data_IF_524852385700
#
_entry.id   IF_524852385700
#
_cell.length_a   1.000
_cell.length_b   1.000
_cell.length_c   1.000
_cell.angle_alpha   90.00
_cell.angle_beta   90.00
_cell.angle_gamma   90.00
#
_symmetry.space_group_name_H-M   'P 1'
#
loop_
_entity.id
_entity.type
_entity.pdbx_description
1 polymer ?
#
# COMPACT_ATOMS: atom_id res chain seq x y z
N UNK A 1 -2.03 10.19 -2.94
CA UNK A 1 -1.16 9.12 -2.53
C UNK A 1 -0.09 8.49 -4.01
N UNK A 2 1.16 8.79 -3.84
CA UNK A 2 2.00 8.66 -5.00
C UNK A 2 3.27 7.33 -4.23
N UNK A 3 3.46 6.87 -5.66
CA UNK A 3 4.49 4.99 -5.09
C UNK A 3 5.12 5.61 -6.52
N UNK A 4 6.69 5.07 -6.13
CA UNK A 4 7.45 4.37 -7.22
C UNK A 4 8.12 3.02 -6.87
N UNK A 5 8.97 2.97 -8.22
CA UNK A 5 9.66 1.60 -8.02
C UNK A 5 11.19 1.92 -7.49
N UNK A 6 11.12 1.20 -6.59
CA UNK A 6 12.86 1.60 -5.90
C UNK A 6 13.88 1.18 -7.00
N UNK A 7 13.71 0.76 -8.12
CA UNK A 7 14.78 0.05 -8.81
C UNK A 7 14.20 0.73 -10.27
N UNK A 8 14.92 2.00 -10.99
CA UNK A 8 14.22 2.72 -12.26
C UNK A 8 14.35 1.68 -13.47
N UNK A 9 13.45 0.40 -13.56
CA UNK A 9 13.79 -0.34 -15.06
C UNK A 9 13.31 -1.80 -14.17
N UNK A 10 12.87 -1.49 -13.16
CA UNK A 10 12.20 -3.14 -12.30
C UNK A 10 11.19 -3.39 -12.73
N UNK A 11 10.58 -4.05 -13.49
CA UNK A 11 9.50 -4.81 -14.54
C UNK A 11 8.62 -5.11 -12.93
N UNK A 12 7.64 -5.08 -12.59
CA UNK A 12 6.84 -5.36 -11.36
C UNK A 12 6.06 -6.42 -11.99
N UNK A 13 5.79 -6.51 -12.84
CA UNK A 13 4.77 -8.04 -13.49
C UNK A 13 3.62 -7.33 -13.66
N UNK A 14 3.29 -6.20 -12.90
CA UNK A 14 1.87 -5.23 -12.87
C UNK A 14 1.64 -3.70 -12.84
N UNK A 15 1.04 -3.54 -12.78
CA UNK A 15 1.29 -1.78 -12.67
C UNK A 15 1.27 -1.63 -11.24
N UNK A 16 2.22 -0.67 -10.43
CA UNK A 16 2.25 -0.08 -8.95
C UNK A 16 1.15 -0.36 -8.28
N UNK A 17 0.26 0.35 -8.91
CA UNK A 17 -1.19 0.44 -8.23
C UNK A 17 -1.64 -0.85 -7.03
N UNK A 18 -1.56 -1.66 -8.41
CA UNK A 18 -2.15 -3.12 -8.02
C UNK A 18 -1.25 -4.14 -7.10
N UNK A 19 0.24 -3.73 -7.25
CA UNK A 19 1.39 -4.52 -6.49
C UNK A 19 1.31 -3.59 -5.01
N UNK A 20 0.91 -2.11 -4.60
CA UNK A 20 1.19 -1.06 -3.84
C UNK A 20 -0.35 -2.01 -3.22
N UNK A 21 -1.06 -1.94 -3.70
CA UNK A 21 -2.87 -2.65 -3.05
C UNK A 21 -2.66 -3.73 -3.08
N UNK A 22 -1.71 -4.83 -3.20
CA UNK A 22 -1.53 -6.14 -2.63
C UNK A 22 -0.88 -5.82 -1.46
N UNK A 23 0.40 -5.09 -1.33
CA UNK A 23 0.53 -4.64 -0.08
C UNK A 23 0.19 -4.51 1.26
N UNK A 24 -0.62 -3.52 1.03
CA UNK A 24 -1.84 -3.01 1.58
C UNK A 24 -2.77 -4.18 2.23
N UNK A 25 -3.53 -4.70 1.61
CA UNK A 25 -4.00 -5.84 2.07
C UNK A 25 -3.45 -6.95 2.14
N UNK A 26 -2.24 -7.45 2.40
CA UNK A 26 -1.52 -8.43 3.21
C UNK A 26 -0.94 -7.38 4.45
N UNK A 27 -0.83 -6.10 4.22
CA UNK A 27 -0.54 -5.47 5.97
C UNK A 27 -2.10 -5.52 6.95
N UNK A 28 -3.20 -5.56 6.29
CA UNK A 28 -4.24 -5.46 6.69
C UNK A 28 -4.79 -6.59 7.50
N UNK A 29 -4.01 -7.61 6.38
CA UNK A 29 -4.28 -9.28 6.55
C UNK A 29 -3.70 -9.38 8.06
N UNK A 30 -2.48 -9.41 7.67
CA UNK A 30 -1.44 -9.46 9.38
C UNK A 30 -1.69 -8.64 10.49
N UNK A 31 -2.30 -7.25 10.15
CA UNK A 31 -2.87 -6.52 11.44
C UNK A 31 -4.12 -7.12 12.11
N UNK A 32 -5.01 -7.67 11.40
CA UNK A 32 -6.07 -8.62 11.78
C UNK A 32 -6.05 -9.38 12.59
N UNK A 33 -4.66 -10.46 12.27
CA UNK A 33 -3.89 -11.70 13.22
C UNK A 33 -3.17 -11.68 13.92
N UNK A 34 -2.70 -10.28 14.03
CA UNK A 34 -1.73 -9.92 14.87
C UNK A 34 -1.76 -7.89 15.46
N UNK A 35 -2.60 -7.90 16.40
CA UNK A 35 -2.66 -6.19 16.44
C UNK A 35 -1.88 -6.03 17.03
N UNK A 36 -0.39 -6.42 17.77
CA UNK A 36 0.68 -5.78 18.19
C UNK A 36 1.68 -5.49 17.17
N UNK A 37 1.54 -5.84 16.26
CA UNK A 37 2.41 -5.40 14.79
C UNK A 37 2.71 -4.09 14.74
N UNK A 38 3.70 -3.92 14.05
CA UNK A 38 3.95 -1.93 14.09
C UNK A 38 3.22 -1.55 12.51
N UNK A 39 1.99 -1.37 11.95
CA UNK A 39 1.12 -1.34 11.34
C UNK A 39 2.19 -0.23 9.21
N UNK A 40 3.08 0.34 10.46
CA UNK A 40 3.85 1.51 9.72
C UNK A 40 5.27 0.79 8.80
N UNK A 41 5.68 0.30 10.10
CA UNK A 41 7.00 -0.69 9.47
C UNK A 41 6.46 -1.67 8.59
N UNK A 42 5.51 -2.33 9.08
CA UNK A 42 5.15 -3.43 8.33
C UNK A 42 4.39 -2.93 6.73
N UNK A 43 3.90 -2.00 6.79
CA UNK A 43 3.53 -1.37 5.45
C UNK A 43 4.79 -1.18 4.31
N UNK A 44 6.21 -0.36 5.05
CA UNK A 44 6.90 -0.39 4.35
C UNK A 44 7.55 -1.25 4.18
N UNK A 45 7.78 -2.67 4.89
CA UNK A 45 8.34 -3.44 4.15
C UNK A 45 7.96 -4.69 3.21
N UNK A 46 6.00 -4.51 3.24
CA UNK A 46 5.45 -5.27 2.18
C UNK A 46 5.69 -4.55 1.09
N UNK A 47 5.80 -3.35 0.97
CA UNK A 47 6.06 -2.23 -0.19
C UNK A 47 7.34 -2.51 -0.69
N UNK A 48 8.15 -2.44 -0.04
CA UNK A 48 10.22 -3.07 -0.34
C UNK A 48 10.38 -4.10 -0.82
N UNK A 49 9.88 -5.17 0.02
CA UNK A 49 9.65 -6.61 -0.30
C UNK A 49 9.12 -6.69 -1.94
N UNK A 50 7.83 -6.09 -2.21
CA UNK A 50 7.85 -6.09 -3.87
C UNK A 50 8.46 -4.68 -4.56
N UNK A 51 9.54 -4.45 -4.39
CA UNK A 51 9.89 -3.19 -5.44
C UNK A 51 9.29 -2.17 -5.23
N UNK A 52 8.73 -1.59 -4.32
CA UNK A 52 7.79 -0.05 -4.44
C UNK A 52 8.08 0.46 -3.18
N UNK A 53 8.06 1.82 -3.32
CA UNK A 53 7.69 2.11 -2.14
C UNK A 53 6.71 4.02 -2.20
N UNK A 54 6.26 4.46 -1.47
CA UNK A 54 5.63 5.48 -1.09
C UNK A 54 6.91 6.60 -1.28
N UNK A 55 6.51 7.85 -2.17
CA UNK A 55 7.10 8.68 -2.54
C UNK A 55 7.25 9.76 -1.12
N UNK A 56 6.32 9.64 -0.67
CA UNK A 56 6.16 10.84 0.53
C UNK A 56 5.64 10.47 1.80
N UNK A 57 6.72 10.94 2.82
CA UNK A 57 6.43 10.11 4.17
C UNK A 57 4.72 10.36 4.37
N UNK A 58 3.95 10.50 4.62
CA UNK A 58 2.71 10.81 4.84
C UNK A 58 1.89 10.13 4.67
N UNK A 59 2.20 9.26 2.98
CA UNK A 59 1.48 8.46 2.45
C UNK A 59 1.23 6.69 2.91
N UNK A 60 2.39 6.77 4.09
CA UNK A 60 2.55 5.19 4.27
C UNK A 60 1.53 5.75 6.05
N UNK A 61 1.73 6.96 6.33
CA UNK A 61 1.28 6.95 7.58
C UNK A 61 -0.38 7.36 7.76
N UNK A 62 -1.02 7.79 6.48
CA UNK A 62 -2.46 8.16 6.15
C UNK A 62 -2.66 6.54 6.06
N UNK A 63 -1.94 5.48 5.36
CA UNK A 63 -2.63 3.88 5.20
C UNK A 63 -2.26 2.88 6.33
N UNK A 64 -1.31 3.47 6.73
CA UNK A 64 -2.03 2.77 8.22
C UNK A 64 -2.47 3.00 9.21
N UNK A 65 -3.00 4.44 9.31
CA UNK A 65 -4.28 5.38 10.29
C UNK A 65 -5.46 4.29 9.68
N UNK A 66 -5.59 4.31 8.36
CA UNK A 66 -6.85 3.70 7.63
C UNK A 66 -7.23 2.33 8.06
N UNK A 67 -6.00 1.39 7.62
CA UNK A 67 -5.76 -0.02 7.90
C UNK A 67 -6.58 0.01 9.66
N UNK A 68 -5.70 0.93 10.79
CA UNK A 68 -5.92 0.48 12.06
C UNK A 68 -7.32 0.89 12.58
N UNK A 69 -7.90 1.76 11.30
CA UNK A 69 -9.16 2.19 11.62
C UNK A 69 -10.54 1.59 11.20
N UNK A 70 -9.80 0.43 10.73
CA UNK A 70 -10.38 -0.40 9.90
C UNK A 70 -10.97 0.02 8.86
N UNK A 71 -11.02 0.78 8.19
CA UNK A 71 -11.01 1.71 6.79
C UNK A 71 -10.51 0.56 5.66
N UNK A 72 -11.14 0.42 4.62
CA UNK A 72 -10.57 -0.35 3.78
C UNK A 72 -9.82 0.90 2.37
N UNK A 73 -8.34 0.79 2.44
CA UNK A 73 -7.87 1.72 1.49
C UNK A 73 -7.94 1.45 -0.12
N UNK A 74 -8.58 1.83 -0.81
CA UNK A 74 -8.50 1.50 -2.59
C UNK A 74 -7.42 2.66 -2.77
N UNK A 75 -6.28 1.76 -3.55
CA UNK A 75 -5.60 2.78 -4.49
C UNK A 75 -6.40 3.46 -5.88
N UNK A 76 -7.70 3.51 -6.03
CA UNK A 76 -9.06 4.16 -6.90
C UNK A 76 -9.29 2.67 -8.02
N UNK A 77 -10.67 3.21 -8.02
CA UNK A 77 -11.86 3.33 -8.32
C UNK A 77 -11.41 4.76 -9.36
N UNK A 78 -11.21 4.55 -10.61
CA UNK A 78 -11.33 5.25 -11.62
C UNK A 78 -13.14 5.71 -11.05
N UNK A 79 -13.57 7.31 -10.99
CA UNK A 79 -14.84 7.99 -11.21
C UNK A 79 -15.17 7.38 -12.69
N UNK A 80 -15.99 5.83 -13.13
CA UNK A 80 -16.87 5.70 -14.35
C UNK A 80 -17.70 6.51 -14.40
N UNK A 81 -17.76 7.89 -14.18
CA UNK A 81 -18.87 8.86 -14.57
C UNK A 81 -18.16 9.97 -16.24
N UNK A 82 -18.45 8.68 -16.90
CA UNK A 82 -18.72 9.51 -18.29
C UNK A 82 -19.84 8.86 -18.89
N UNK A 83 -21.00 9.65 -18.83
CA UNK A 83 -22.17 9.44 -19.10
C UNK A 83 -23.12 10.76 -19.54
#
# INVERSE_FOLDING_TARGET
>A
MEFETIDDGQYLGAPVRDVVQEAIDATATRYTGAPEVDVDQTLREELRSRGVRATTEGTVEEIAHAIRSGHEVALGEHDGSVG
#
